data_IF_428271456494
#
_entry.id   IF_428271456494
#
_cell.length_a   1.000
_cell.length_b   1.000
_cell.length_c   1.000
_cell.angle_alpha   90.00
_cell.angle_beta   90.00
_cell.angle_gamma   90.00
#
_symmetry.space_group_name_H-M   'P 1'
#
loop_
_entity.id
_entity.type
_entity.pdbx_description
1 polymer ?
#
# COMPACT_ATOMS: atom_id res chain seq x y z
N UNK A 1 -9.83 15.04 -5.23
CA UNK A 1 -9.96 13.90 -5.83
C UNK A 1 -10.31 12.92 -5.09
N UNK A 2 -11.33 12.32 -5.06
CA UNK A 2 -12.29 11.27 -4.13
C UNK A 2 -11.00 10.16 -3.34
N UNK A 3 -11.12 10.03 -2.71
CA UNK A 3 -10.67 9.41 -2.00
C UNK A 3 -10.40 7.88 -2.42
N UNK A 4 -11.42 7.18 -2.80
CA UNK A 4 -11.38 5.99 -3.64
C UNK A 4 -10.19 6.17 -4.86
N UNK A 5 -10.20 7.45 -5.19
CA UNK A 5 -9.49 7.93 -6.71
C UNK A 5 -8.37 7.82 -6.47
N UNK A 6 -8.20 8.40 -5.03
CA UNK A 6 -6.70 8.85 -4.78
C UNK A 6 -5.66 7.74 -4.33
N UNK A 7 -4.06 7.94 -4.55
CA UNK A 7 -2.99 7.46 -4.09
C UNK A 7 -3.34 7.45 -2.61
N UNK A 8 -3.01 6.35 -1.76
CA UNK A 8 -3.40 6.65 -0.31
C UNK A 8 -2.20 6.05 0.36
N UNK A 9 -1.97 6.94 1.68
CA UNK A 9 -0.30 6.36 2.54
C UNK A 9 -1.02 6.23 3.93
N UNK A 10 -0.16 4.98 4.40
CA UNK A 10 -0.84 4.91 6.15
C UNK A 10 0.69 4.82 6.64
N UNK A 11 0.82 5.27 8.02
CA UNK A 11 0.36 6.29 8.47
C UNK A 11 0.34 7.58 7.68
N UNK A 12 -0.08 8.89 8.50
CA UNK A 12 -0.03 10.27 7.98
C UNK A 12 1.20 10.41 7.96
N UNK A 13 2.28 10.85 6.73
CA UNK A 13 3.60 11.37 7.10
C UNK A 13 3.92 12.48 6.98
N UNK A 14 2.86 13.76 6.78
CA UNK A 14 3.88 15.63 6.39
C UNK A 14 2.95 16.52 7.53
N UNK A 15 1.96 15.48 8.18
CA UNK A 15 1.34 16.08 9.48
C UNK A 15 2.78 16.49 10.58
N UNK A 16 2.39 17.85 10.86
CA UNK A 16 3.18 17.76 12.62
C UNK A 16 2.52 16.84 13.79
N UNK A 17 3.15 16.51 14.66
CA UNK A 17 2.20 16.33 16.03
C UNK A 17 1.35 17.06 16.73
N UNK A 18 1.42 18.49 16.01
CA UNK A 18 -0.01 18.98 16.35
C UNK A 18 -1.46 18.82 15.81
N UNK A 19 -0.96 19.19 14.41
CA UNK A 19 -1.58 18.99 13.34
C UNK A 19 -2.61 17.35 13.70
N UNK A 20 -2.07 16.53 13.34
CA UNK A 20 -2.46 15.26 13.91
C UNK A 20 -3.10 14.99 15.32
N UNK A 21 -2.64 15.38 16.41
CA UNK A 21 -3.51 15.84 17.81
C UNK A 21 -4.64 16.53 17.71
N UNK A 22 -4.83 17.63 16.99
CA UNK A 22 -6.01 18.19 16.76
C UNK A 22 -7.47 17.77 15.98
N UNK A 23 -6.39 16.86 15.18
CA UNK A 23 -7.35 16.40 13.93
C UNK A 23 -8.43 14.81 14.61
N UNK A 24 -7.38 14.70 15.51
CA UNK A 24 -7.96 13.12 16.45
C UNK A 24 -9.08 13.34 17.30
N UNK A 25 -7.90 14.41 18.04
CA UNK A 25 -9.23 15.16 19.21
C UNK A 25 -10.37 15.38 19.14
N UNK A 26 -10.19 16.09 17.75
CA UNK A 26 -11.53 16.65 16.83
C UNK A 26 -12.68 15.40 16.63
N UNK A 27 -11.96 14.01 16.28
CA UNK A 27 -12.57 12.76 15.63
C UNK A 27 -13.26 12.60 17.09
N UNK A 28 -12.78 12.25 17.86
CA UNK A 28 -13.09 11.74 19.13
C UNK A 28 -14.32 12.68 19.77
N UNK A 29 -14.34 14.06 19.20
CA UNK A 29 -15.17 14.65 20.03
C UNK A 29 -16.73 14.87 19.13
N UNK A 30 -16.78 14.43 17.45
CA UNK A 30 -17.25 14.65 16.79
C UNK A 30 -18.13 13.33 16.60
N UNK A 31 -17.37 12.10 17.15
CA UNK A 31 -17.89 10.66 16.92
C UNK A 31 -18.73 10.49 18.27
N UNK A 32 -18.52 11.18 19.54
CA UNK A 32 -18.71 10.97 20.76
C UNK A 32 -20.32 12.14 20.86
N UNK A 33 -20.26 13.24 20.32
CA UNK A 33 -21.55 14.15 19.27
C UNK A 33 -22.61 13.56 18.87
N UNK A 34 -22.29 12.76 17.89
CA UNK A 34 -23.49 11.78 17.42
C UNK A 34 -23.76 10.56 17.89
N UNK A 35 -22.81 10.11 19.41
CA UNK A 35 -23.46 8.54 19.65
C UNK A 35 -23.19 7.57 18.59
N UNK A 36 -21.79 7.49 17.90
CA UNK A 36 -22.03 6.26 17.46
C UNK A 36 -21.24 5.43 18.07
N UNK A 37 -21.78 3.77 17.97
CA UNK A 37 -21.52 3.00 19.06
C UNK A 37 -20.94 1.78 17.50
N UNK A 38 -19.30 1.77 17.63
CA UNK A 38 -18.53 0.55 16.34
C UNK A 38 -17.85 1.00 16.01
N UNK A 39 -17.88 1.11 14.89
CA UNK A 39 -16.69 2.15 13.54
C UNK A 39 -17.37 2.85 13.00
N UNK A 40 -16.69 3.98 12.57
CA UNK A 40 -16.94 5.06 11.60
C UNK A 40 -15.56 5.11 10.95
N UNK A 41 -15.45 6.06 9.71
CA UNK A 41 -14.86 7.05 9.11
C UNK A 41 -14.96 8.27 9.18
N UNK A 42 -14.05 9.29 9.42
CA UNK A 42 -14.16 10.59 8.93
C UNK A 42 -12.98 10.78 8.11
N UNK A 43 -13.47 12.10 7.56
CA UNK A 43 -12.54 13.22 6.25
C UNK A 43 -12.28 14.27 6.58
N UNK A 44 -11.61 14.90 6.85
CA UNK A 44 -10.79 16.39 6.44
C UNK A 44 -10.43 16.93 5.53
N UNK A 45 -10.29 17.93 5.26
CA UNK A 45 -9.52 19.21 4.37
C UNK A 45 -8.99 19.78 5.02
N UNK A 46 -7.45 19.52 5.25
CA UNK A 46 -6.32 20.58 6.58
C UNK A 46 -5.78 21.21 5.01
N UNK A 47 -5.64 22.77 5.46
CA UNK A 47 -4.86 23.60 5.00
C UNK A 47 -3.41 23.95 5.01
N UNK A 48 -2.78 23.55 3.83
CA UNK A 48 -1.08 23.27 3.61
C UNK A 48 -0.39 24.20 4.48
N UNK A 49 -0.84 25.52 4.69
CA UNK A 49 -0.10 26.53 5.04
C UNK A 49 -0.64 27.26 6.64
N UNK A 50 -1.49 26.58 6.85
CA UNK A 50 -2.08 26.41 8.21
C UNK A 50 -2.71 25.77 9.16
N UNK A 51 -3.45 25.85 10.30
CA UNK A 51 -3.94 25.19 11.02
C UNK A 51 -5.58 24.76 11.00
N UNK A 52 -5.81 25.59 9.97
CA UNK A 52 -7.26 25.59 9.55
C UNK A 52 -7.85 24.17 8.58
N UNK A 53 -8.82 23.81 9.10
CA UNK A 53 -9.37 22.42 9.05
C UNK A 53 -11.19 22.52 8.66
N UNK A 54 -11.40 21.89 7.68
CA UNK A 54 -12.78 21.72 7.40
C UNK A 54 -13.28 19.91 7.67
N UNK A 55 -14.24 19.57 8.57
CA UNK A 55 -14.49 18.17 8.76
C UNK A 55 -15.90 17.92 6.97
N UNK A 56 -14.87 17.21 6.35
CA UNK A 56 -15.63 16.89 5.03
C UNK A 56 -17.18 15.79 5.21
N UNK A 57 -16.98 14.60 5.73
CA UNK A 57 -17.87 13.66 5.95
C UNK A 57 -17.43 12.70 7.39
N UNK A 58 -18.48 12.14 7.79
CA UNK A 58 -18.79 10.72 8.94
C UNK A 58 -19.18 9.57 7.97
N UNK A 59 -18.95 8.89 8.12
CA UNK A 59 -19.61 7.45 7.50
C UNK A 59 -19.56 7.05 8.48
N UNK A 60 -20.94 7.02 9.44
CA UNK A 60 -20.84 5.71 10.40
C UNK A 60 -21.57 4.20 10.18
N UNK A 61 -20.09 3.81 9.35
CA UNK A 61 -20.50 2.33 8.88
C UNK A 61 -18.68 1.81 8.27
N UNK A 62 -18.64 0.67 8.33
CA UNK A 62 -17.68 -0.31 7.95
C UNK A 62 -17.55 0.46 6.27
N UNK A 63 -16.44 0.97 5.68
CA UNK A 63 -15.71 1.26 4.65
C UNK A 63 -14.70 0.48 3.64
N UNK A 64 -14.54 1.21 2.63
CA UNK A 64 -13.27 0.60 2.28
C UNK A 64 -12.27 1.16 2.89
N UNK A 65 -12.34 2.46 3.34
CA UNK A 65 -11.35 2.87 4.70
C UNK A 65 -10.65 2.17 5.08
N UNK A 66 -12.03 1.33 6.00
CA UNK A 66 -12.18 0.48 7.29
C UNK A 66 -11.13 -0.86 6.58
N UNK A 67 -11.71 -1.33 5.76
CA UNK A 67 -10.81 -2.79 5.15
C UNK A 67 -9.26 -1.95 4.73
N UNK A 68 -9.16 -1.43 4.21
CA UNK A 68 -7.60 -0.95 3.89
C UNK A 68 -7.53 -0.52 5.42
N UNK A 69 -7.41 0.30 6.43
CA UNK A 69 -6.88 0.33 7.59
C UNK A 69 -6.82 -0.90 8.66
N UNK A 70 -7.76 -1.74 8.45
CA UNK A 70 -7.45 -3.08 9.07
C UNK A 70 -6.41 -4.26 8.66
N UNK A 71 -6.34 -4.21 7.01
CA UNK A 71 -5.35 -4.90 6.46
C UNK A 71 -3.95 -4.39 7.11
N UNK A 72 -4.07 -2.85 6.73
CA UNK A 72 -2.88 -2.19 6.72
C UNK A 72 -2.52 -1.95 8.47
N UNK A 73 -2.94 -2.32 9.62
CA UNK A 73 -2.70 -1.87 10.82
C UNK A 73 -2.40 -3.71 11.75
N UNK A 74 -3.25 -4.80 10.99
CA UNK A 74 -3.14 -5.97 11.45
C UNK A 74 -4.80 -5.78 12.51
N UNK A 75 -5.37 -4.84 12.82
CA UNK A 75 -6.44 -4.61 13.67
C UNK A 75 -7.33 -4.74 12.88
N UNK A 76 -8.73 -5.30 13.26
CA UNK A 76 -9.99 -6.23 12.53
C UNK A 76 -10.99 -5.14 13.17
N UNK A 77 -10.74 -4.07 12.40
CA UNK A 77 -12.06 -3.10 12.67
C UNK A 77 -13.79 -3.95 12.29
N UNK A 78 -13.71 -4.20 11.86
CA UNK A 78 -15.11 -5.18 11.40
C UNK A 78 -15.48 -6.00 12.57
N UNK A 79 -14.96 -6.85 13.24
CA UNK A 79 -14.83 -8.00 14.30
C UNK A 79 -14.97 -7.21 15.15
N UNK A 80 -14.25 -5.86 15.83
CA UNK A 80 -14.11 -5.27 16.67
C UNK A 80 -15.48 -4.49 17.16
N UNK A 81 -15.92 -3.74 15.76
CA UNK A 81 -17.24 -3.07 16.16
C UNK A 81 -18.47 -3.89 16.05
N UNK A 82 -18.56 -5.60 15.34
CA UNK A 82 -19.67 -5.95 16.10
C UNK A 82 -19.79 -6.42 17.43
N UNK A 83 -17.98 -6.56 17.94
CA UNK A 83 -18.06 -6.90 19.64
C UNK A 83 -18.83 -5.60 20.38
N UNK A 84 -18.89 -4.67 19.78
CA UNK A 84 -18.85 -3.05 20.75
C UNK A 84 -20.43 -3.30 19.97
N UNK A 85 -20.81 -3.32 18.99
CA UNK A 85 -22.88 -4.02 18.75
C UNK A 85 -23.37 -4.67 20.35
N UNK A 86 -22.18 -5.49 20.57
CA UNK A 86 -23.27 -6.56 21.88
C UNK A 86 -23.11 -5.58 22.73
N UNK A 87 -22.56 -4.56 23.24
CA UNK A 87 -22.23 -3.68 24.63
C UNK A 87 -20.80 -4.44 24.76
N UNK A 88 -19.89 -5.12 24.47
CA UNK A 88 -18.71 -5.76 25.16
C UNK A 88 -17.76 -4.29 24.86
N UNK A 89 -17.52 -3.70 25.66
CA UNK A 89 -16.10 -2.68 25.78
C UNK A 89 -14.97 -3.27 25.09
N UNK A 90 -14.11 -2.53 24.91
CA UNK A 90 -12.57 -2.09 24.06
C UNK A 90 -11.60 -3.19 25.17
N UNK A 91 -11.16 -2.70 26.49
CA UNK A 91 -10.57 -3.34 26.83
C UNK A 91 -10.95 -4.61 27.38
N UNK A 92 -12.37 -5.42 26.73
CA UNK A 92 -12.88 -6.84 26.97
C UNK A 92 -12.53 -7.81 25.71
N UNK A 93 -11.66 -6.74 24.98
CA UNK A 93 -11.77 -7.53 23.27
C UNK A 93 -10.24 -7.69 23.59
N UNK A 94 -10.04 -9.19 23.30
CA UNK A 94 -8.64 -9.49 23.31
C UNK A 94 -8.04 -9.17 21.79
N UNK A 95 -6.74 -8.63 21.57
CA UNK A 95 -6.40 -8.19 20.71
C UNK A 95 -5.58 -9.63 19.88
N UNK A 96 -6.35 -10.46 19.39
CA UNK A 96 -5.45 -11.57 18.41
C UNK A 96 -4.07 -11.70 17.35
N UNK A 97 -3.64 -10.74 17.44
CA UNK A 97 -2.41 -10.38 16.85
C UNK A 97 -1.68 -10.83 17.66
N UNK A 98 -1.38 -10.03 18.68
CA UNK A 98 -0.04 -10.50 19.98
C UNK A 98 -0.62 -11.02 21.12
N UNK A 99 -2.30 -11.65 20.77
CA UNK A 99 -2.48 -12.46 21.94
C UNK A 99 -2.44 -12.17 23.63
N UNK A 100 -1.84 -10.92 23.91
CA UNK A 100 -1.87 -10.91 25.58
C UNK A 100 -2.13 -9.72 25.74
N UNK A 101 -2.87 -8.36 24.85
CA UNK A 101 -3.18 -7.07 24.52
C UNK A 101 -4.77 -7.36 24.63
N UNK A 102 -5.13 -5.88 24.83
CA UNK A 102 -6.41 -5.69 24.55
C UNK A 102 -6.79 -5.06 23.22
N UNK A 103 -8.07 -4.69 22.93
CA UNK A 103 -8.41 -4.31 21.53
C UNK A 103 -8.34 -2.79 21.94
N UNK A 104 -8.26 -2.39 22.74
CA UNK A 104 -8.29 -0.89 23.47
C UNK A 104 -6.96 -0.20 23.30
N UNK A 105 -6.07 0.33 22.17
CA UNK A 105 -5.09 0.91 21.82
C UNK A 105 -5.14 1.49 20.15
N UNK A 106 -4.27 2.52 19.79
CA UNK A 106 -4.09 3.13 18.87
C UNK A 106 -2.82 1.87 18.15
N UNK A 107 -3.30 1.44 16.95
CA UNK A 107 -2.25 1.06 16.40
C UNK A 107 -0.32 1.56 15.83
N UNK A 108 0.45 1.11 16.40
CA UNK A 108 2.16 1.67 15.61
C UNK A 108 2.78 1.02 14.37
N UNK A 109 2.93 1.69 13.25
CA UNK A 109 3.44 0.52 12.20
C UNK A 109 4.66 1.36 12.35
N UNK A 110 5.95 0.45 12.02
CA UNK A 110 6.80 0.54 11.58
C UNK A 110 7.23 0.45 10.07
N UNK A 111 6.68 0.60 9.20
CA UNK A 111 6.02 0.24 7.76
C UNK A 111 5.41 1.61 7.36
N UNK A 112 5.49 1.59 5.95
CA UNK A 112 4.59 2.09 5.12
C UNK A 112 3.82 1.38 4.10
N UNK A 113 2.57 1.69 4.57
CA UNK A 113 1.42 1.42 3.36
C UNK A 113 1.18 2.00 1.95
N UNK A 114 1.06 2.11 0.78
CA UNK A 114 0.55 2.15 0.02
C UNK A 114 -0.49 1.55 -0.19
N UNK A 115 -1.91 2.65 -0.63
CA UNK A 115 -3.24 2.11 -1.53
C UNK A 115 -2.67 2.65 -2.91
N UNK A 116 -2.90 1.78 -3.46
CA UNK A 116 -3.44 2.72 -5.42
C UNK A 116 -4.87 1.61 -5.98
N UNK A 117 -5.11 2.99 -6.76
CA UNK A 117 -6.79 2.04 -7.29
C UNK A 117 -6.27 1.85 -8.47
N UNK A 118 -7.07 1.05 -9.33
CA UNK A 118 -7.00 0.05 -10.23
C UNK A 118 -8.55 0.74 -10.92
N UNK A 119 -8.15 1.16 -12.58
CA UNK A 119 -8.77 1.12 -13.53
C UNK A 119 -8.99 0.98 -14.55
N UNK A 120 -10.32 0.77 -15.39
CA UNK A 120 -9.95 -0.13 -16.46
C UNK A 120 -11.27 0.97 -17.56
N UNK A 121 -10.32 2.41 -17.38
CA UNK A 121 -11.49 3.58 -18.15
C UNK A 121 -11.28 3.29 -19.89
N UNK A 122 -10.12 2.49 -20.62
CA UNK A 122 -9.72 2.22 -21.42
C UNK A 122 -10.77 1.31 -21.98
N UNK A 123 -11.37 0.39 -21.26
CA UNK A 123 -12.59 -0.15 -21.96
C UNK A 123 -13.73 0.59 -22.12
N UNK A 124 -13.86 2.04 -22.09
CA UNK A 124 -15.43 2.45 -21.88
C UNK A 124 -15.16 3.71 -22.87
N UNK A 125 -15.35 3.73 -24.43
CA UNK A 125 -14.55 4.79 -25.54
C UNK A 125 -15.07 6.38 -25.09
N UNK A 126 -16.36 6.42 -24.22
CA UNK A 126 -17.41 6.99 -24.38
C UNK A 126 -16.61 8.39 -22.68
N UNK A 127 -16.35 7.54 -22.20
CA UNK A 127 -16.19 7.82 -20.83
C UNK A 127 -14.55 8.81 -20.64
N UNK A 128 -14.72 10.03 -20.13
CA UNK A 128 -13.86 10.62 -19.83
C UNK A 128 -12.56 9.73 -19.01
N UNK A 129 -10.93 9.95 -19.07
CA UNK A 129 -10.51 9.72 -18.11
C UNK A 129 -9.95 10.30 -16.90
N UNK A 130 -10.75 11.48 -17.12
CA UNK A 130 -10.45 12.67 -15.61
C UNK A 130 -10.58 12.02 -14.63
N UNK A 131 -10.28 11.93 -13.23
CA UNK A 131 -10.75 11.46 -11.97
C UNK A 131 -11.00 12.81 -11.28
N UNK A 132 -11.81 12.83 -10.34
CA UNK A 132 -12.31 13.84 -9.67
C UNK A 132 -13.08 13.81 -8.67
N UNK A 133 -14.79 13.96 -8.08
CA UNK A 133 -15.36 13.67 -6.96
C UNK A 133 -15.84 12.24 -7.10
N UNK A 134 -16.56 11.85 -8.06
CA UNK A 134 -17.15 10.15 -8.48
C UNK A 134 -16.05 9.42 -8.73
N UNK A 135 -16.44 8.60 -7.91
CA UNK A 135 -15.03 7.00 -8.22
C UNK A 135 -15.35 6.53 -9.75
N UNK A 136 -14.12 6.05 -10.48
CA UNK A 136 -14.53 5.72 -11.61
C UNK A 136 -13.19 4.19 -11.40
N UNK A 137 -12.30 4.21 -10.19
CA UNK A 137 -11.96 2.70 -9.91
C UNK A 137 -12.43 1.72 -10.14
N UNK A 138 -12.41 0.57 -11.03
CA UNK A 138 -12.62 -0.98 -10.49
C UNK A 138 -12.24 -1.93 -8.91
N UNK A 139 -11.47 -1.10 -8.32
CA UNK A 139 -10.34 -1.99 -7.72
C UNK A 139 -9.47 -1.43 -6.61
N UNK A 140 -8.62 -1.68 -6.19
CA UNK A 140 -7.32 -1.41 -5.77
C UNK A 140 -6.45 -2.12 -4.87
N UNK A 141 -5.38 -1.79 -4.47
CA UNK A 141 -4.28 -2.80 -4.08
C UNK A 141 -3.51 -1.77 -2.90
N UNK A 142 -3.02 -2.75 -2.12
CA UNK A 142 -1.86 -2.46 -0.99
C UNK A 142 -0.93 -3.28 -0.94
N UNK A 143 0.52 -2.19 -0.83
CA UNK A 143 1.39 -2.66 -1.11
C UNK A 143 2.36 -2.16 0.57
N UNK A 144 3.38 -3.01 1.53
CA UNK A 144 3.86 -3.08 2.04
C UNK A 144 5.43 -2.72 1.92
N UNK A 145 6.34 -1.28 2.67
CA UNK A 145 7.22 -1.65 2.38
C UNK A 145 8.17 -0.47 4.02
N UNK A 146 9.23 -0.55 3.91
CA UNK A 146 10.06 0.33 5.02
C UNK A 146 10.39 1.31 4.69
N UNK A 147 9.90 1.70 3.18
CA UNK A 147 10.10 3.45 3.29
C UNK A 147 8.96 3.54 2.12
N UNK A 148 8.57 4.53 1.56
CA UNK A 148 7.79 4.91 0.57
C UNK A 148 8.05 5.00 -0.71
N UNK A 149 8.99 4.98 -1.28
CA UNK A 149 9.50 4.77 -2.59
C UNK A 149 9.22 3.23 -2.54
N UNK A 150 10.10 2.46 -1.37
CA UNK A 150 9.44 0.64 -1.59
C UNK A 150 7.94 0.36 -1.79
N UNK A 151 7.21 0.90 -1.08
CA UNK A 151 5.61 0.58 -1.12
C UNK A 151 5.36 1.05 -2.41
N UNK A 152 5.57 2.25 -2.78
CA UNK A 152 5.29 2.76 -3.63
C UNK A 152 5.10 2.74 -5.25
N UNK A 153 6.66 1.73 -5.36
CA UNK A 153 6.79 1.14 -6.52
C UNK A 153 5.99 -0.54 -6.54
N UNK A 154 6.36 -0.86 -5.37
CA UNK A 154 5.34 -2.71 -5.25
C UNK A 154 4.14 -2.37 -5.44
N UNK A 155 3.40 -1.18 -4.91
CA UNK A 155 1.62 -0.88 -5.49
C UNK A 155 1.67 -0.51 -7.01
N UNK A 156 2.34 0.12 -7.92
CA UNK A 156 2.58 0.25 -9.31
C UNK A 156 2.64 -1.07 -9.60
N UNK A 157 3.45 -2.05 -9.58
CA UNK A 157 3.21 -3.33 -9.87
C UNK A 157 2.33 -4.00 -9.89
N UNK A 158 1.30 -3.88 -8.56
CA UNK A 158 0.11 -4.37 -8.33
C UNK A 158 -0.56 -4.05 -8.97
N UNK A 159 -0.93 -2.38 -9.49
CA UNK A 159 -1.85 -2.03 -10.45
C UNK A 159 -1.98 -2.95 -11.55
N UNK A 160 -0.97 -2.64 -12.49
CA UNK A 160 -1.05 -3.25 -13.71
C UNK A 160 0.21 -4.23 -14.07
N UNK A 161 0.04 -5.25 -14.98
CA UNK A 161 1.06 -6.45 -15.01
C UNK A 161 2.39 -5.75 -15.56
N UNK A 162 1.08 -4.82 -16.76
CA UNK A 162 2.36 -4.04 -17.76
C UNK A 162 3.44 -3.01 -17.22
N UNK A 163 3.06 -2.81 -16.12
CA UNK A 163 3.89 -1.60 -15.07
C UNK A 163 4.50 -2.10 -14.32
N UNK A 164 6.06 -2.17 -14.66
CA UNK A 164 7.26 -2.44 -13.80
C UNK A 164 7.39 -1.62 -12.24
N UNK A 165 7.23 -0.29 -12.45
CA UNK A 165 7.20 0.43 -11.28
C UNK A 165 6.83 2.52 -11.65
N UNK A 166 7.81 2.97 -11.00
CA UNK A 166 7.69 4.10 -11.43
C UNK A 166 8.47 4.22 -12.68
N UNK A 167 8.02 4.24 -13.58
CA UNK A 167 8.79 4.40 -14.99
C UNK A 167 8.21 5.66 -15.66
N UNK A 168 9.03 6.70 -16.17
CA UNK A 168 8.65 7.63 -16.95
C UNK A 168 8.84 7.45 -17.96
N UNK A 169 8.85 6.62 -18.62
CA UNK A 169 9.09 6.09 -20.21
C UNK A 169 6.83 5.90 -20.96
N UNK A 170 6.18 5.55 -19.65
CA UNK A 170 4.68 5.49 -19.98
C UNK A 170 4.39 6.26 -20.60
N UNK A 171 4.20 7.36 -20.02
CA UNK A 171 3.83 8.69 -20.66
C UNK A 171 4.78 9.98 -21.05
N UNK A 172 4.41 10.47 -22.08
CA UNK A 172 4.89 12.40 -22.50
C UNK A 172 4.58 12.56 -21.34
N UNK A 173 5.01 14.39 -21.49
CA UNK A 173 5.06 15.38 -20.38
C UNK A 173 3.89 16.14 -20.18
N UNK A 174 2.25 16.39 -19.85
CA UNK A 174 1.54 17.14 -20.27
C UNK A 174 0.95 17.77 -18.65
N UNK A 175 1.46 19.50 -19.60
CA UNK A 175 1.09 19.93 -17.79
C UNK A 175 -0.56 20.07 -17.65
N UNK A 176 -1.43 19.81 -18.66
CA UNK A 176 -2.68 19.96 -18.86
C UNK A 176 -3.52 18.62 -17.96
N UNK A 177 -2.78 17.72 -17.96
CA UNK A 177 -3.05 16.20 -17.61
C UNK A 177 -2.62 16.16 -15.92
N UNK A 178 -0.97 16.92 -15.43
CA UNK A 178 -1.08 17.34 -14.29
C UNK A 178 -1.92 18.37 -13.55
N UNK A 179 -2.28 19.21 -14.10
CA UNK A 179 -3.59 20.02 -13.58
C UNK A 179 -4.62 19.14 -12.73
N UNK A 180 -5.18 18.93 -14.20
CA UNK A 180 -6.19 18.03 -14.47
C UNK A 180 -6.19 16.14 -14.25
N UNK A 181 -6.17 16.24 -13.56
CA UNK A 181 -5.50 14.77 -12.42
C UNK A 181 -6.43 13.48 -13.58
N UNK A 182 -5.75 12.60 -14.28
CA UNK A 182 -6.35 11.52 -15.11
C UNK A 182 -5.92 10.13 -14.28
N UNK A 183 -6.43 8.87 -14.58
CA UNK A 183 -6.01 7.74 -14.02
C UNK A 183 -4.44 7.30 -14.48
N UNK A 184 -3.65 8.18 -15.37
CA UNK A 184 -2.88 8.22 -16.06
C UNK A 184 -1.52 9.11 -15.07
N UNK A 185 -1.77 10.01 -14.22
CA UNK A 185 -1.10 11.64 -14.02
C UNK A 185 0.22 10.86 -13.10
N UNK A 186 0.23 9.54 -12.47
CA UNK A 186 1.73 9.26 -11.86
C UNK A 186 2.70 9.09 -12.74
N UNK A 187 2.18 9.01 -13.76
CA UNK A 187 3.53 8.53 -15.38
C UNK A 187 3.71 9.84 -15.91
N UNK A 188 2.79 10.27 -16.02
CA UNK A 188 3.11 12.06 -16.09
C UNK A 188 4.06 13.02 -15.21
N UNK A 189 4.06 12.67 -14.37
CA UNK A 189 4.68 13.01 -12.94
C UNK A 189 6.12 12.53 -13.18
N UNK A 190 6.14 11.15 -13.54
CA UNK A 190 7.73 10.42 -13.82
C UNK A 190 8.38 10.86 -15.13
N UNK A 191 7.45 11.24 -15.95
CA UNK A 191 7.86 12.05 -17.08
C UNK A 191 8.30 13.16 -16.88
N UNK A 192 7.41 14.01 -15.99
CA UNK A 192 7.93 15.76 -16.49
C UNK A 192 9.17 15.56 -15.14
N UNK A 193 9.15 14.64 -13.66
CA UNK A 193 10.58 14.60 -12.92
C UNK A 193 11.80 13.93 -14.09
N UNK A 194 11.78 13.21 -15.00
CA UNK A 194 12.91 13.12 -15.78
C UNK A 194 12.99 13.61 -17.27
N UNK A 195 12.05 14.79 -17.43
CA UNK A 195 11.98 15.91 -18.27
C UNK A 195 12.89 17.45 -17.67
N UNK A 196 13.29 17.16 -16.21
CA UNK A 196 13.99 18.00 -15.45
C UNK A 196 13.13 19.05 -14.76
N UNK A 197 11.74 19.00 -14.14
CA UNK A 197 10.80 19.48 -13.56
C UNK A 197 11.10 19.81 -12.26
N UNK A 198 11.24 20.69 -11.83
CA UNK A 198 11.23 20.80 -10.08
C UNK A 198 10.22 20.51 -9.25
N UNK A 199 10.53 20.09 -8.26
CA UNK A 199 9.62 19.67 -7.00
C UNK A 199 8.33 20.68 -7.10
N UNK A 200 8.89 21.81 -6.82
CA UNK A 200 7.91 23.13 -6.48
C UNK A 200 6.89 23.86 -7.52
N UNK A 201 7.59 22.86 -9.03
CA UNK A 201 6.79 23.48 -10.20
C UNK A 201 5.64 22.29 -10.33
N UNK A 202 6.14 20.75 -10.09
CA UNK A 202 4.93 19.79 -9.74
C UNK A 202 3.56 19.95 -8.97
N UNK A 203 4.30 20.87 -7.60
CA UNK A 203 3.36 21.02 -6.53
C UNK A 203 2.46 22.10 -6.66
N UNK A 204 3.03 23.18 -7.51
CA UNK A 204 2.10 24.18 -8.52
C UNK A 204 1.08 23.54 -9.37
N UNK A 205 1.34 22.86 -10.41
CA UNK A 205 0.29 21.83 -10.80
C UNK A 205 -0.42 20.68 -10.32
N UNK A 206 -0.09 20.28 -9.34
CA UNK A 206 -0.54 18.78 -9.01
C UNK A 206 -1.74 19.31 -7.53
N UNK A 207 -1.16 20.24 -6.79
CA UNK A 207 -0.63 20.16 -5.17
C UNK A 207 -0.48 19.03 -4.89
N UNK A 208 -0.06 17.92 -4.82
CA UNK A 208 0.91 16.83 -4.63
C UNK A 208 1.91 16.95 -3.17
N UNK A 209 1.52 17.21 -2.38
CA UNK A 209 2.49 17.27 -1.41
C UNK A 209 3.92 17.04 -1.39
N UNK A 210 5.46 18.35 -1.27
CA UNK A 210 6.29 18.54 -1.83
C UNK A 210 7.19 17.11 -1.35
N UNK A 211 6.82 16.70 -0.36
CA UNK A 211 7.43 15.14 0.78
C UNK A 211 7.32 14.42 -0.38
N UNK A 212 5.99 13.78 -0.78
CA UNK A 212 5.97 12.90 -1.89
C UNK A 212 6.83 13.09 -3.26
N UNK A 213 6.34 14.35 -3.93
CA UNK A 213 7.19 14.38 -5.33
C UNK A 213 8.57 14.46 -5.10
N UNK A 214 9.21 15.00 -3.67
CA UNK A 214 10.29 14.50 -3.34
C UNK A 214 10.90 12.97 -3.50
N UNK A 215 9.86 11.75 -2.64
CA UNK A 215 9.86 11.02 -3.02
C UNK A 215 10.22 10.20 -4.56
N UNK A 216 9.41 10.71 -4.99
CA UNK A 216 9.20 10.47 -6.54
C UNK A 216 10.18 10.75 -7.10
N UNK A 217 10.88 12.20 -6.86
CA UNK A 217 12.39 12.16 -7.65
C UNK A 217 13.31 11.64 -7.01
N UNK A 218 13.26 11.10 -6.18
CA UNK A 218 14.87 10.34 -5.66
C UNK A 218 14.64 8.89 -6.49
N UNK A 219 13.74 8.30 -6.74
CA UNK A 219 12.97 6.98 -7.87
C UNK A 219 14.00 7.55 -9.01
N UNK A 220 13.62 8.36 -9.78
CA UNK A 220 13.40 9.57 -10.79
C UNK A 220 14.99 9.54 -11.45
N UNK A 221 16.00 10.33 -10.02
CA UNK A 221 17.28 10.28 -10.21
C UNK A 221 18.13 8.97 -9.67
N UNK A 222 17.77 7.89 -8.91
CA UNK A 222 18.24 7.09 -9.25
C UNK A 222 18.18 5.90 -10.16
N UNK A 223 16.89 5.96 -11.28
CA UNK A 223 16.55 5.16 -12.16
C UNK A 223 17.64 5.94 -13.65
N UNK A 224 18.25 7.44 -13.32
CA UNK A 224 18.98 8.25 -14.16
C UNK A 224 20.35 7.52 -14.09
N UNK A 225 20.83 7.30 -12.50
CA UNK A 225 21.73 7.08 -11.81
C UNK A 225 22.05 4.89 -12.94
N UNK A 226 21.08 4.68 -12.65
CA UNK A 226 21.26 3.42 -13.14
C UNK A 226 21.23 2.80 -14.87
N UNK A 227 20.54 3.84 -15.57
CA UNK A 227 21.05 4.23 -16.53
C UNK A 227 22.58 4.19 -17.44
N UNK A 228 23.06 5.13 -16.37
CA UNK A 228 24.79 5.67 -16.40
C UNK A 228 25.45 4.19 -16.56
N UNK A 229 25.06 3.26 -15.82
CA UNK A 229 25.58 1.72 -15.93
C UNK A 229 25.15 1.16 -16.75
N UNK A 230 26.02 0.05 -16.94
CA UNK A 230 25.73 -1.03 -17.82
C UNK A 230 25.70 -2.44 -16.59
N UNK A 231 25.81 -3.56 -17.43
CA UNK A 231 25.82 -5.14 -16.83
C UNK A 231 26.63 -5.59 -15.90
N UNK A 232 28.02 -5.14 -16.26
CA UNK A 232 29.20 -5.10 -15.39
C UNK A 232 29.72 -4.11 -14.49
N UNK A 233 29.46 -3.12 -14.50
CA UNK A 233 29.67 -1.47 -13.60
C UNK A 233 28.03 -1.70 -12.05
N UNK A 234 27.17 -2.95 -12.45
CA UNK A 234 26.03 -2.31 -11.22
C UNK A 234 27.10 -3.20 -10.33
N UNK A 235 26.95 -2.86 -9.52
CA UNK A 235 27.74 -3.37 -8.26
C UNK A 235 26.80 -3.63 -7.22
N UNK A 236 27.34 -4.09 -5.93
CA UNK A 236 26.12 -4.72 -4.65
C UNK A 236 25.65 -3.73 -4.12
N UNK A 237 26.67 -2.04 -4.07
CA UNK A 237 25.89 -1.08 -3.71
C UNK A 237 25.12 -0.74 -4.26
N UNK A 238 24.84 -0.65 -5.55
CA UNK A 238 23.92 0.36 -6.78
C UNK A 238 22.74 -0.59 -6.34
N UNK A 239 23.07 -2.11 -7.00
CA UNK A 239 21.76 -3.47 -6.78
C UNK A 239 21.03 -3.08 -5.67
N UNK A 240 21.63 -3.07 -4.27
CA UNK A 240 21.13 -3.25 -2.68
C UNK A 240 20.18 -1.73 -2.86
N UNK A 241 20.75 -0.85 -3.16
CA UNK A 241 19.88 0.36 -3.31
C UNK A 241 18.96 0.51 -3.57
N UNK A 242 18.45 0.45 -4.81
CA UNK A 242 17.75 -0.26 -6.02
C UNK A 242 17.01 -1.02 -5.15
N UNK A 243 17.41 -2.05 -5.00
CA UNK A 243 16.09 -3.02 -4.17
C UNK A 243 15.28 -2.24 -2.99
N UNK A 244 16.18 -1.77 -1.87
CA UNK A 244 15.37 -0.98 -1.13
C UNK A 244 14.61 -0.21 -1.20
N UNK A 245 14.93 0.58 -2.90
CA UNK A 245 14.06 1.98 -2.88
C UNK A 245 12.78 1.31 -3.85
N UNK A 246 12.89 0.00 -3.47
CA UNK A 246 11.79 -0.52 -4.60
C UNK A 246 11.90 -0.93 -6.10
N UNK A 247 12.84 -1.15 -6.33
CA UNK A 247 13.14 -1.26 -8.17
C UNK A 247 12.85 -2.91 -8.26
N UNK A 248 12.32 -3.10 -9.21
CA UNK A 248 12.02 -4.78 -9.78
C UNK A 248 13.12 -4.98 -10.31
N UNK A 249 13.20 -6.22 -10.25
CA UNK A 249 14.57 -6.96 -11.10
C UNK A 249 14.28 -6.18 -12.78
N UNK A 250 13.09 -6.01 -13.01
CA UNK A 250 12.81 -5.75 -14.95
C UNK A 250 13.20 -4.63 -14.41
N UNK A 251 12.81 -3.69 -13.95
CA UNK A 251 13.43 -2.34 -14.17
C UNK A 251 15.04 -1.81 -14.46
N UNK A 252 15.59 -2.93 -13.35
CA UNK A 252 16.81 -2.57 -13.03
C UNK A 252 17.69 -3.14 -14.72
N UNK A 253 16.83 -4.38 -15.33
CA UNK A 253 17.42 -4.63 -16.19
C UNK A 253 17.30 -3.59 -17.61
N UNK A 254 16.16 -3.05 -17.65
CA UNK A 254 16.11 -2.37 -18.61
C UNK A 254 16.83 -0.87 -18.66
N UNK A 255 17.10 -0.37 -17.26
CA UNK A 255 18.06 0.44 -17.15
C UNK A 255 19.56 0.66 -17.73
N UNK A 256 20.26 -0.72 -17.49
CA UNK A 256 21.39 -1.46 -17.70
C UNK A 256 21.58 -1.75 -19.01
N UNK A 257 20.43 -2.08 -19.66
CA UNK A 257 20.61 -2.82 -20.99
C UNK A 257 20.95 -4.25 -20.75
N UNK A 258 20.41 -4.95 -19.86
CA UNK A 258 20.36 -6.61 -19.70
C UNK A 258 19.12 -7.16 -19.53
N UNK A 259 18.83 -8.20 -18.83
CA UNK A 259 17.73 -8.94 -18.90
C UNK A 259 17.07 -9.39 -17.61
N UNK A 260 15.98 -9.78 -17.39
CA UNK A 260 15.81 -9.60 -16.15
C UNK A 260 16.43 -10.46 -14.93
N UNK A 261 16.68 -12.10 -15.88
CA UNK A 261 17.24 -12.93 -15.53
C UNK A 261 18.18 -12.76 -15.05
N UNK A 262 19.13 -12.07 -15.67
CA UNK A 262 20.84 -11.76 -15.44
C UNK A 262 20.60 -10.72 -14.07
N UNK A 263 20.37 -9.64 -14.22
CA UNK A 263 19.73 -8.98 -12.56
C UNK A 263 19.73 -9.64 -11.80
N UNK A 264 18.48 -10.79 -11.67
CA UNK A 264 18.25 -11.87 -10.93
C UNK A 264 19.16 -12.84 -10.61
N UNK A 265 19.94 -13.20 -11.29
CA UNK A 265 20.92 -14.02 -10.69
C UNK A 265 22.26 -13.59 -9.88
N UNK A 266 22.23 -12.26 -10.49
CA UNK A 266 23.44 -11.50 -9.86
C UNK A 266 22.83 -10.60 -8.69
N UNK A 267 21.94 -10.52 -8.34
CA UNK A 267 21.33 -10.15 -7.07
C UNK A 267 21.67 -11.78 -6.03
N UNK A 268 21.13 -13.02 -6.61
CA UNK A 268 21.40 -14.01 -6.02
C UNK A 268 23.01 -14.53 -5.66
N UNK A 269 23.96 -13.77 -6.45
CA UNK A 269 25.52 -13.99 -6.45
C UNK A 269 25.74 -13.08 -5.16
N UNK A 270 25.27 -11.74 -5.15
CA UNK A 270 25.14 -11.32 -4.09
C UNK A 270 24.58 -11.14 -2.83
N UNK A 271 24.16 -12.09 -2.59
CA UNK A 271 23.05 -12.43 -1.60
C UNK A 271 22.11 -11.42 -0.80
N UNK A 272 21.25 -10.50 -2.55
CA UNK A 272 20.51 -9.56 -2.39
C UNK A 272 19.01 -10.23 -2.07
N UNK A 273 18.96 -10.97 -0.91
CA UNK A 273 17.53 -11.09 -1.03
C UNK A 273 16.51 -10.27 0.25
N UNK A 274 15.32 -10.77 -0.57
CA UNK A 274 14.22 -9.55 0.96
C UNK A 274 14.04 -10.25 2.06
N UNK A 275 14.02 -9.86 3.37
CA UNK A 275 13.06 -10.53 4.18
C UNK A 275 11.96 -10.38 4.69
N UNK A 276 11.78 -11.01 5.23
CA UNK A 276 9.92 -11.59 5.88
C UNK A 276 10.51 -11.03 7.00
N UNK A 277 8.84 -10.19 6.94
CA UNK A 277 8.43 -9.04 8.16
C UNK A 277 7.03 -9.16 8.62
N UNK A 278 6.69 -9.30 9.51
CA UNK A 278 5.46 -9.38 10.51
C UNK A 278 4.44 -8.36 10.55
N UNK A 279 3.40 -8.19 10.49
CA UNK A 279 2.45 -6.92 10.62
C UNK A 279 2.28 -7.26 11.80
N UNK A 280 2.06 -6.47 13.17
CA UNK A 280 2.06 -6.97 14.53
C UNK A 280 1.19 -5.63 15.31
N UNK A 281 0.82 -5.05 14.73
CA UNK A 281 -0.44 -3.94 15.21
C UNK A 281 0.52 -2.65 16.12
N UNK A 282 1.70 -3.08 16.64
CA UNK A 282 2.42 -2.64 17.31
C UNK A 282 3.87 -2.14 17.31
N UNK A 283 4.44 -2.21 16.66
CA UNK A 283 5.78 -1.76 15.64
C UNK A 283 6.80 -2.45 16.89
N UNK A 284 6.56 -3.94 17.04
CA UNK A 284 7.29 -5.10 17.51
C UNK A 284 7.56 -4.25 19.14
N UNK A 285 6.86 -3.67 19.69
CA UNK A 285 6.61 -3.53 21.53
C UNK A 285 6.35 -5.34 22.00
N UNK A 286 5.15 -5.82 21.43
CA UNK A 286 4.93 -7.13 21.38
C UNK A 286 5.29 -7.69 20.62
N UNK A 287 5.43 -9.78 20.79
CA UNK A 287 5.72 -10.61 19.70
C UNK A 287 4.36 -10.61 19.26
N UNK A 288 3.90 -10.92 17.57
CA UNK A 288 2.72 -10.92 17.36
C UNK A 288 2.69 -12.74 17.11
N UNK A 289 1.52 -13.29 17.31
CA UNK A 289 1.26 -14.47 17.55
C UNK A 289 0.31 -15.21 15.99
N UNK A 290 0.34 -14.21 15.05
CA UNK A 290 0.19 -14.06 13.42
C UNK A 290 1.53 -14.36 12.76
N UNK A 291 0.80 -14.75 11.40
CA UNK A 291 1.69 -14.43 10.46
C UNK A 291 1.44 -13.91 9.36
N UNK A 292 0.90 -12.74 9.34
CA UNK A 292 0.44 -11.43 8.57
C UNK A 292 1.90 -11.02 8.05
N UNK A 293 2.14 -11.22 6.92
CA UNK A 293 3.62 -10.82 6.08
C UNK A 293 4.07 -10.09 5.21
N UNK A 294 4.98 -9.10 5.33
CA UNK A 294 5.13 -8.75 4.05
C UNK A 294 6.80 -8.83 3.92
N UNK A 295 7.34 -8.58 2.83
CA UNK A 295 8.77 -8.64 2.07
C UNK A 295 9.37 -7.55 2.18
N UNK A 296 10.51 -7.42 2.84
CA UNK A 296 11.26 -6.22 2.55
C UNK A 296 12.79 -6.01 2.27
N UNK A 297 13.82 -5.60 1.62
CA UNK A 297 15.05 -5.06 1.69
C UNK A 297 15.45 -3.93 2.57
N UNK A 298 15.05 -3.34 3.37
CA UNK A 298 15.05 -2.42 4.47
C UNK A 298 15.34 -3.29 5.70
N UNK A 299 15.83 -4.37 5.72
CA UNK A 299 15.81 -5.35 6.60
C UNK A 299 17.29 -5.91 6.78
N UNK A 300 17.22 -6.70 8.04
CA UNK A 300 19.03 -7.52 8.32
C UNK A 300 18.28 -8.90 8.84
N UNK A 301 17.60 -9.60 8.86
CA UNK A 301 16.44 -10.28 9.23
C UNK A 301 15.10 -10.93 9.13
N UNK A 302 14.50 -12.15 9.12
CA UNK A 302 13.30 -12.67 8.86
C UNK A 302 12.92 -12.77 10.06
N UNK A 303 11.81 -12.31 10.38
CA UNK A 303 10.91 -12.27 11.87
C UNK A 303 10.37 -13.64 12.20
N UNK A 304 10.83 -15.03 11.15
CA UNK A 304 10.13 -16.07 11.09
C UNK A 304 10.70 -17.06 10.66
N UNK A 305 10.90 -18.26 10.94
CA UNK A 305 12.00 -19.65 10.64
C UNK A 305 10.86 -20.05 9.13
N UNK A 306 12.00 -21.04 8.22
CA UNK A 306 11.36 -21.85 7.27
C UNK A 306 11.35 -23.32 7.54
N UNK A 307 10.94 -23.51 8.27
CA UNK A 307 11.17 -25.13 8.69
C UNK A 307 9.76 -26.51 8.68
N UNK A 308 8.76 -25.42 7.98
CA UNK A 308 7.92 -26.23 7.65
C UNK A 308 7.09 -26.11 6.32
N UNK A 309 6.87 -27.18 5.44
CA UNK A 309 6.02 -27.64 4.38
C UNK A 309 4.84 -26.55 4.15
N UNK A 310 4.75 -25.89 3.50
CA UNK A 310 3.58 -25.19 2.57
C UNK A 310 3.33 -25.68 1.39
N UNK A 311 1.55 -25.41 1.42
CA UNK A 311 0.99 -25.43 -0.37
C UNK A 311 1.32 -23.49 -0.20
N UNK A 312 1.55 -23.49 -1.34
CA UNK A 312 1.53 -21.46 -1.51
C UNK A 312 -0.38 -21.79 -2.46
N UNK A 313 -1.00 -20.91 -2.01
CA UNK A 313 -2.33 -20.51 -2.90
C UNK A 313 -1.88 -19.06 -3.47
N UNK A 314 -2.25 -18.59 -4.76
CA UNK A 314 -1.44 -17.90 -5.39
C UNK A 314 -3.16 -17.07 -5.35
N UNK A 315 -3.71 -15.64 -5.13
CA UNK A 315 -4.96 -15.07 -5.05
C UNK A 315 -5.35 -14.52 -6.70
N UNK A 316 -6.08 -13.62 -6.53
CA UNK A 316 -6.59 -12.95 -7.88
C UNK A 316 -6.02 -11.51 -8.03
N UNK A 317 -5.13 -11.16 -6.77
CA UNK A 317 -4.31 -10.08 -6.96
C UNK A 317 -5.46 -8.69 -7.14
N UNK A 318 -5.54 -7.82 -7.64
CA UNK A 318 -6.72 -6.48 -7.96
C UNK A 318 -7.69 -6.96 -8.98
N UNK A 319 -8.84 -6.49 -8.64
CA UNK A 319 -10.08 -6.22 -8.92
C UNK A 319 -10.37 -5.53 -10.01
N UNK A 320 -11.13 -6.34 -11.13
CA UNK A 320 -11.06 -5.60 -12.34
C UNK A 320 -11.98 -5.94 -13.17
N UNK A 321 -12.62 -5.47 -14.48
CA UNK A 321 -13.82 -5.71 -15.00
C UNK A 321 -13.47 -6.94 -15.34
N UNK A 322 -13.91 -8.50 -15.38
CA UNK A 322 -13.91 -10.06 -15.93
C UNK A 322 -13.01 -10.73 -14.79
N UNK A 323 -12.78 -9.73 -13.39
CA UNK A 323 -11.80 -10.62 -12.73
C UNK A 323 -12.30 -9.98 -11.45
N UNK A 324 -13.16 -10.50 -10.62
CA UNK A 324 -13.22 -9.85 -9.31
C UNK A 324 -13.91 -10.88 -7.90
N UNK A 325 -14.50 -10.26 -6.84
CA UNK A 325 -14.51 -11.76 -5.93
C UNK A 325 -14.91 -12.78 -6.05
N UNK A 326 -15.46 -13.59 -7.36
CA UNK A 326 -15.38 -15.12 -7.87
C UNK A 326 -14.16 -16.07 -7.74
N UNK A 327 -12.75 -15.18 -8.10
CA UNK A 327 -11.98 -15.86 -8.15
C UNK A 327 -11.17 -16.26 -6.93
N UNK A 328 -11.48 -14.79 -5.39
CA UNK A 328 -11.16 -14.55 -4.27
C UNK A 328 -11.52 -15.64 -3.31
N UNK A 329 -13.17 -15.89 -3.53
CA UNK A 329 -14.14 -17.13 -3.44
C UNK A 329 -13.43 -18.66 -3.80
N UNK A 330 -13.04 -18.88 -5.14
CA UNK A 330 -12.11 -20.09 -5.10
C UNK A 330 -10.53 -20.30 -4.40
N UNK A 331 -10.40 -18.88 -4.12
CA UNK A 331 -8.92 -19.18 -3.24
C UNK A 331 -9.39 -19.24 -1.93
N UNK A 332 -10.56 -18.63 -1.24
CA UNK A 332 -10.68 -18.81 0.02
C UNK A 332 -11.13 -20.51 -0.09
N UNK A 333 -11.99 -21.07 -0.72
CA UNK A 333 -12.69 -22.45 -0.64
C UNK A 333 -11.50 -22.93 -0.89
N UNK A 334 -10.19 -23.30 -1.49
CA UNK A 334 -8.55 -23.81 -1.95
C UNK A 334 -8.51 -23.87 -0.36
N UNK A 335 -8.12 -22.92 0.09
CA UNK A 335 -7.49 -22.87 1.56
C UNK A 335 -8.14 -23.21 2.42
N UNK A 336 -9.69 -23.51 2.81
CA UNK A 336 -10.49 -24.04 3.71
C UNK A 336 -10.52 -25.88 3.63
N UNK A 337 -10.37 -26.08 2.13
CA UNK A 337 -10.20 -27.50 1.79
C UNK A 337 -8.58 -28.08 2.22
N UNK A 338 -7.62 -27.64 2.19
CA UNK A 338 -6.53 -27.34 2.37
C UNK A 338 -6.18 -27.85 3.81
N UNK A 339 -7.06 -26.29 4.64
CA UNK A 339 -6.54 -26.75 5.93
C UNK A 339 -7.80 -28.37 6.47
N UNK A 340 -8.83 -28.32 5.98
CA UNK A 340 -9.40 -29.72 6.38
C UNK A 340 -8.52 -30.83 5.97
N UNK A 341 -7.93 -30.55 5.39
CA UNK A 341 -6.67 -31.91 5.05
C UNK A 341 -5.29 -31.58 5.88
N UNK A 342 -6.08 -30.76 6.58
CA UNK A 342 -4.83 -30.68 7.53
C UNK A 342 -3.18 -30.15 6.89
N UNK A 343 -3.14 -29.45 5.68
CA UNK A 343 -2.28 -28.98 5.22
C UNK A 343 -1.92 -27.69 5.84
N UNK A 344 -0.78 -26.90 5.88
CA UNK A 344 -0.49 -26.06 6.06
C UNK A 344 0.01 -24.91 4.50
N UNK A 345 -1.04 -23.65 4.61
CA UNK A 345 -0.88 -22.81 3.58
C UNK A 345 0.08 -21.32 3.85
N UNK A 346 0.34 -21.21 2.46
CA UNK A 346 0.47 -19.66 2.49
C UNK A 346 -0.39 -18.96 1.05
N UNK A 347 -0.78 -17.65 1.67
CA UNK A 347 -1.65 -16.92 0.92
C UNK A 347 -0.41 -16.22 0.59
N UNK A 348 -0.80 -15.97 -1.12
CA UNK A 348 -0.11 -14.68 -1.97
C UNK A 348 -1.44 -13.60 -2.47
N UNK A 349 -1.53 -12.74 -1.94
CA UNK A 349 -2.25 -11.74 -2.25
C UNK A 349 -2.24 -10.28 -1.87
N UNK A 350 -2.83 -9.43 -2.39
CA UNK A 350 -1.96 -8.01 -2.37
C UNK A 350 -3.65 -6.91 -2.71
N UNK A 351 -5.20 -7.34 -2.73
CA UNK A 351 -6.07 -7.00 -2.90
C UNK A 351 -6.41 -6.88 -1.34
N UNK A 352 -6.62 -5.66 -0.52
CA UNK A 352 -7.31 -5.41 0.77
C UNK A 352 -8.42 -5.33 0.78
N UNK A 353 -9.44 -5.44 -0.20
CA UNK A 353 -10.82 -5.51 -0.08
C UNK A 353 -11.16 -7.15 0.19
N UNK A 354 -10.53 -7.96 0.21
CA UNK A 354 -11.22 -9.56 0.26
C UNK A 354 -10.53 -10.10 1.33
N UNK A 355 -11.39 -11.52 1.71
CA UNK A 355 -11.58 -12.31 2.38
C UNK A 355 -9.90 -12.99 2.45
N UNK A 356 -9.29 -13.41 1.60
CA UNK A 356 -8.64 -14.03 1.17
C UNK A 356 -7.21 -13.64 1.87
N UNK A 357 -7.06 -11.76 2.08
CA UNK A 357 -5.51 -11.02 2.58
C UNK A 357 -6.34 -11.14 4.27
N UNK A 358 -7.16 -11.82 4.44
CA UNK A 358 -7.30 -11.85 6.40
C UNK A 358 -6.36 -13.29 6.59
N UNK A 359 -5.82 -12.40 7.33
CA UNK A 359 -4.61 -13.31 8.83
C UNK A 359 -5.19 -14.56 9.00
N UNK A 360 -6.53 -14.85 9.71
CA UNK A 360 -7.45 -16.31 9.98
C UNK A 360 -7.60 -16.97 8.67
N UNK A 361 -7.63 -16.99 7.30
CA UNK A 361 -7.60 -17.75 6.15
C UNK A 361 -6.71 -18.34 5.91
N UNK A 362 -5.38 -18.14 6.30
CA UNK A 362 -4.57 -19.37 6.19
C UNK A 362 -3.20 -19.07 7.20
N UNK A 363 -2.43 -19.98 7.12
CA UNK A 363 -1.20 -20.46 8.09
C UNK A 363 0.06 -19.14 7.97
N UNK A 364 0.05 -18.17 6.64
CA UNK A 364 1.10 -17.56 6.51
C UNK A 364 0.98 -16.74 5.51
#
# INVERSE_FOLDING_TARGET
IHTGESVVVAPSQTLTNREYNMLRTTAIKVIRHFGIVGECNIQYALNPDSDEYYIIEVNARLSRSSALASKATGYPLAYVAAKLALGIPLPKINNSVTGKTTACFEPSLDYCVVKMPRWDLHKFSRVSTKIGSSMKSVGEVMAIGRRFEEAFQKALRMVDENVNGFDPYIKTVNDEELMEPTDKRTFIIAAALKSGYTVDKLYDLTKIDRWFLQKMKNIIDYTTVLESLDEHTLSYQYLLKAKQMGFSDKQIASAVTTTELVVRKKREEFNITPFVKQIDTVAAEFPATTNYLYITYNANSHDLTFQEEHIIVIGSGVYRIGSSVEFDWCAVGCLRELRRLNKKTIMINYNPETVSTDYDISDR
#
